data_IF_245928335972
#
_entry.id   IF_245928335972
#
_cell.length_a   1.000
_cell.length_b   1.000
_cell.length_c   1.000
_cell.angle_alpha   90.00
_cell.angle_beta   90.00
_cell.angle_gamma   90.00
#
_symmetry.space_group_name_H-M   'P 1'
#
loop_
_entity.id
_entity.type
_entity.pdbx_description
1 polymer ?
#
# COMPACT_ATOMS: atom_id res chain seq x y z
N UNK A 1 -8.52 -6.05 7.49
CA UNK A 1 -9.80 -5.38 6.57
C UNK A 1 -9.97 -4.26 7.42
N UNK A 2 -10.44 -3.10 6.53
CA UNK A 2 -10.32 -1.71 7.01
C UNK A 2 -11.44 -1.63 7.46
N UNK A 3 -13.32 -1.73 7.27
CA UNK A 3 -14.45 -1.93 7.52
C UNK A 3 -14.72 -3.37 7.61
N UNK A 4 -15.88 -3.54 8.82
CA UNK A 4 -16.95 -4.92 8.42
C UNK A 4 -17.62 -4.72 7.43
N UNK A 5 -17.82 -5.95 6.49
CA UNK A 5 -18.78 -5.79 5.43
C UNK A 5 -19.90 -7.63 5.59
N UNK A 6 -20.72 -7.23 5.45
CA UNK A 6 -21.57 -8.70 4.79
C UNK A 6 -21.33 -9.68 3.91
N UNK A 7 -20.85 -8.72 2.61
CA UNK A 7 -20.80 -9.12 1.56
C UNK A 7 -19.53 -8.64 1.00
N UNK A 8 -18.81 -9.59 -0.30
CA UNK A 8 -17.13 -9.05 -0.79
C UNK A 8 -17.23 -9.47 -1.73
N UNK A 9 -16.45 -8.71 -2.77
CA UNK A 9 -16.01 -9.78 -4.05
C UNK A 9 -14.23 -9.21 -3.68
N UNK A 10 -13.58 -10.42 -4.48
CA UNK A 10 -12.22 -10.72 -5.11
C UNK A 10 -12.06 -9.93 -6.01
N UNK A 11 -10.44 -9.09 -6.26
CA UNK A 11 -10.37 -8.89 -7.35
C UNK A 11 -8.83 -9.46 -7.69
N UNK A 12 -8.46 -10.75 -8.38
CA UNK A 12 -7.55 -11.43 -9.09
C UNK A 12 -6.58 -10.67 -10.14
N UNK A 13 -5.48 -10.47 -10.06
CA UNK A 13 -4.62 -9.70 -11.48
C UNK A 13 -3.53 -10.34 -11.70
N UNK A 14 -3.26 -10.21 -13.24
CA UNK A 14 -2.37 -10.97 -13.65
C UNK A 14 -1.57 -9.89 -14.55
N UNK A 15 -1.45 -8.26 -13.95
CA UNK A 15 -1.10 -6.95 -14.46
C UNK A 15 0.44 -7.31 -14.91
N UNK A 16 1.68 -8.26 -14.73
CA UNK A 16 2.47 -8.49 -14.70
C UNK A 16 3.39 -9.92 -15.24
N UNK A 17 2.10 -10.62 -15.91
CA UNK A 17 2.22 -12.02 -16.32
C UNK A 17 1.66 -11.54 -17.73
N UNK A 18 2.56 -12.56 -18.12
CA UNK A 18 2.84 -12.50 -19.79
C UNK A 18 2.22 -13.83 -20.41
N UNK A 19 1.53 -14.48 -19.71
CA UNK A 19 0.80 -15.77 -20.15
C UNK A 19 -0.28 -15.58 -19.20
N UNK A 20 -1.46 -15.98 -19.89
CA UNK A 20 -2.83 -16.96 -19.23
C UNK A 20 -2.34 -17.01 -18.05
N UNK A 21 -3.49 -16.88 -16.55
CA UNK A 21 -3.14 -17.16 -15.67
C UNK A 21 -4.12 -18.37 -15.46
N UNK A 22 -4.21 -19.80 -15.48
CA UNK A 22 -5.53 -20.49 -15.24
C UNK A 22 -5.82 -20.75 -13.99
N UNK A 23 -7.16 -19.86 -13.53
CA UNK A 23 -7.46 -20.51 -12.09
C UNK A 23 -8.31 -21.63 -12.04
N UNK A 24 -8.08 -22.47 -11.09
CA UNK A 24 -9.33 -23.09 -11.27
C UNK A 24 -10.22 -23.56 -10.07
N UNK A 25 -9.62 -22.94 -8.87
CA UNK A 25 -10.39 -22.78 -7.94
C UNK A 25 -10.11 -21.69 -6.66
N UNK A 26 -11.08 -21.23 -6.30
CA UNK A 26 -11.20 -20.10 -5.31
C UNK A 26 -11.70 -20.40 -4.04
N UNK A 27 -11.21 -20.04 -2.86
CA UNK A 27 -11.98 -19.92 -1.61
C UNK A 27 -11.90 -19.09 -0.58
N UNK A 28 -12.63 -18.56 -0.05
CA UNK A 28 -12.53 -17.53 0.94
C UNK A 28 -12.57 -17.47 2.11
N UNK A 29 -11.87 -17.72 3.61
CA UNK A 29 -12.39 -18.23 4.90
C UNK A 29 -11.76 -17.22 6.05
N UNK A 30 -12.36 -17.33 7.24
CA UNK A 30 -11.65 -16.64 7.94
C UNK A 30 -10.45 -17.40 9.01
N UNK A 31 -9.36 -16.96 8.91
CA UNK A 31 -7.99 -17.13 9.32
C UNK A 31 -8.22 -17.93 11.18
N UNK A 32 -7.50 -18.79 11.69
CA UNK A 32 -7.54 -19.20 12.69
C UNK A 32 -7.24 -17.97 13.91
N UNK A 33 -8.12 -17.97 15.36
CA UNK A 33 -7.42 -16.98 16.12
C UNK A 33 -7.30 -15.27 15.25
N UNK A 34 -7.99 -14.93 14.21
CA UNK A 34 -7.48 -14.01 13.50
C UNK A 34 -6.11 -13.43 12.87
N UNK A 35 -5.29 -14.36 13.01
CA UNK A 35 -3.89 -14.59 13.12
C UNK A 35 -3.74 -14.23 11.61
N UNK A 36 -2.78 -12.89 10.89
CA UNK A 36 -2.09 -13.01 9.78
C UNK A 36 -0.99 -13.87 9.45
N UNK A 37 -1.18 -14.61 8.38
CA UNK A 37 -0.05 -15.33 7.73
C UNK A 37 0.04 -16.72 8.25
N UNK A 38 -0.82 -17.29 8.82
CA UNK A 38 -1.02 -18.71 9.38
C UNK A 38 -1.92 -19.61 8.34
N UNK A 39 -1.52 -20.52 8.13
CA UNK A 39 -2.25 -21.78 7.00
C UNK A 39 -3.46 -22.34 7.99
N UNK A 40 -3.94 -22.16 8.96
CA UNK A 40 -5.09 -22.71 9.50
C UNK A 40 -6.35 -21.77 9.42
N UNK A 41 -7.38 -22.19 8.85
CA UNK A 41 -8.95 -21.70 8.66
C UNK A 41 -10.03 -22.38 9.24
N UNK A 42 -10.89 -21.30 9.73
CA UNK A 42 -12.16 -21.54 10.13
C UNK A 42 -13.03 -22.31 9.06
N UNK A 43 -13.16 -23.61 9.20
CA UNK A 43 -13.80 -24.36 7.54
C UNK A 43 -15.08 -24.03 7.87
N UNK A 44 -15.66 -23.70 8.97
CA UNK A 44 -17.36 -23.16 8.96
C UNK A 44 -17.34 -21.99 8.32
N UNK A 45 -16.57 -21.19 7.79
CA UNK A 45 -16.61 -19.56 7.20
C UNK A 45 -16.53 -19.26 5.91
N UNK A 46 -16.12 -21.01 5.37
CA UNK A 46 -15.14 -21.00 3.93
C UNK A 46 -16.43 -21.00 3.04
N UNK A 47 -16.09 -19.90 2.15
CA UNK A 47 -16.81 -20.04 1.12
C UNK A 47 -16.11 -19.83 -0.37
N UNK A 48 -17.05 -20.55 -1.48
CA UNK A 48 -16.40 -20.85 -2.83
C UNK A 48 -16.56 -19.82 -3.76
N UNK A 49 -15.24 -18.97 -4.32
CA UNK A 49 -15.70 -17.75 -4.87
C UNK A 49 -15.76 -18.36 -6.63
N UNK A 50 -16.67 -17.82 -6.98
CA UNK A 50 -16.58 -17.74 -8.43
C UNK A 50 -16.83 -16.63 -9.33
N UNK A 51 -16.37 -17.09 -10.16
CA UNK A 51 -16.48 -15.66 -11.61
C UNK A 51 -17.39 -15.56 -13.12
N UNK A 52 -18.58 -14.86 -12.89
CA UNK A 52 -19.71 -14.87 -13.45
C UNK A 52 -19.88 -16.14 -13.83
N UNK A 53 -20.81 -16.98 -12.73
CA UNK A 53 -21.42 -17.88 -12.06
C UNK A 53 -19.98 -19.41 -12.33
N UNK A 54 -19.16 -19.09 -13.05
CA UNK A 54 -17.81 -20.51 -12.75
C UNK A 54 -17.08 -20.29 -11.92
N UNK A 55 -16.71 -21.73 -11.35
CA UNK A 55 -15.39 -21.97 -10.43
C UNK A 55 -14.28 -21.69 -10.77
N UNK A 56 -14.11 -21.34 -12.29
CA UNK A 56 -12.78 -21.49 -12.72
C UNK A 56 -13.17 -20.35 -13.84
N UNK A 57 -11.51 -19.51 -13.77
CA UNK A 57 -11.58 -18.50 -14.98
C UNK A 57 -9.83 -18.39 -15.27
N UNK A 58 -9.60 -18.12 -16.64
CA UNK A 58 -8.56 -17.64 -17.10
C UNK A 58 -8.81 -16.21 -17.05
N UNK A 59 -7.08 -15.44 -16.40
CA UNK A 59 -7.38 -14.15 -16.29
C UNK A 59 -6.15 -13.80 -17.43
N UNK A 60 -6.27 -13.02 -18.91
CA UNK A 60 -5.58 -13.11 -19.57
C UNK A 60 -4.17 -12.17 -19.11
N UNK A 61 -3.40 -12.37 -20.21
CA UNK A 61 -2.00 -11.62 -20.07
C UNK A 61 -2.18 -9.94 -19.85
N UNK A 62 -1.47 -9.44 -18.59
CA UNK A 62 -1.92 -8.18 -18.33
C UNK A 62 -3.24 -7.74 -17.39
N UNK A 63 -4.51 -8.58 -17.59
CA UNK A 63 -5.63 -8.49 -16.66
C UNK A 63 -6.16 -8.77 -15.80
N UNK A 64 -7.01 -8.27 -15.35
CA UNK A 64 -7.99 -8.52 -13.91
C UNK A 64 -9.13 -8.69 -14.19
N UNK A 65 -9.39 -9.65 -13.42
CA UNK A 65 -11.12 -10.45 -13.46
C UNK A 65 -11.35 -10.45 -11.74
N UNK A 66 -12.84 -10.10 -11.69
CA UNK A 66 -13.73 -9.35 -10.49
C UNK A 66 -14.48 -10.73 -10.32
N UNK A 67 -14.44 -11.23 -8.64
CA UNK A 67 -15.24 -12.25 -8.50
C UNK A 67 -16.93 -12.20 -8.34
N UNK A 68 -17.72 -12.73 -8.74
CA UNK A 68 -18.68 -12.61 -8.20
C UNK A 68 -19.23 -12.20 -6.90
N UNK A 69 -20.52 -11.29 -6.00
CA UNK A 69 -20.66 -11.37 -5.10
C UNK A 69 -20.43 -12.62 -4.09
N UNK A 70 -19.72 -11.99 -2.69
CA UNK A 70 -19.75 -13.73 -1.80
C UNK A 70 -20.35 -13.55 -0.57
N UNK A 71 -21.30 -13.85 -0.55
CA UNK A 71 -21.66 -13.96 1.52
C UNK A 71 -20.81 -14.14 2.40
N UNK A 72 -19.93 -13.43 3.02
CA UNK A 72 -19.17 -13.56 3.44
C UNK A 72 -19.14 -12.20 4.65
N UNK A 73 -19.61 -12.47 5.75
CA UNK A 73 -19.55 -11.38 6.81
C UNK A 73 -17.89 -11.33 7.59
N UNK A 74 -17.57 -10.61 7.85
CA UNK A 74 -15.90 -10.04 8.86
C UNK A 74 -16.27 -8.64 9.45
N UNK A 75 -15.63 -8.58 10.43
CA UNK A 75 -15.88 -7.42 11.24
C UNK A 75 -14.04 -6.30 10.58
N UNK A 76 -14.48 -5.34 11.26
CA UNK A 76 -13.51 -4.41 11.23
C UNK A 76 -12.51 -4.88 11.81
N UNK A 77 -10.78 -4.69 11.52
CA UNK A 77 -9.56 -5.30 11.55
C UNK A 77 -9.61 -6.92 12.04
N UNK A 78 -10.64 -7.83 10.75
CA UNK A 78 -10.17 -9.05 10.56
C UNK A 78 -9.36 -9.63 9.55
N UNK A 79 -8.85 -10.42 9.46
CA UNK A 79 -7.79 -10.81 8.72
C UNK A 79 -8.67 -11.82 7.53
N UNK A 80 -8.46 -11.82 6.57
CA UNK A 80 -8.92 -12.99 5.64
C UNK A 80 -7.83 -13.90 5.20
N UNK A 81 -8.40 -15.12 4.75
CA UNK A 81 -7.42 -15.76 3.97
C UNK A 81 -8.13 -16.29 2.72
N UNK A 82 -7.48 -16.45 1.87
CA UNK A 82 -8.09 -16.50 0.55
C UNK A 82 -6.91 -17.95 -0.30
N UNK A 83 -7.69 -18.54 -0.35
CA UNK A 83 -6.66 -20.09 -1.84
C UNK A 83 -6.68 -19.98 -2.30
N UNK A 84 -6.39 -20.07 -3.33
CA UNK A 84 -6.24 -19.66 -5.19
C UNK A 84 -5.36 -21.06 -5.61
N UNK A 85 -6.13 -21.80 -6.44
CA UNK A 85 -5.91 -23.59 -6.91
C UNK A 85 -5.51 -23.00 -8.43
N UNK A 86 -4.14 -23.47 -8.66
CA UNK A 86 -4.38 -23.66 -10.24
C UNK A 86 -3.39 -24.96 -10.95
N UNK A 87 -4.16 -25.61 -11.03
CA UNK A 87 -4.47 -27.24 -11.25
C UNK A 87 -2.88 -27.55 -12.55
N UNK A 88 -2.95 -26.67 -13.68
CA UNK A 88 -1.80 -26.29 -14.24
C UNK A 88 -0.58 -25.69 -13.87
N UNK A 89 -0.57 -24.85 -12.81
CA UNK A 89 0.42 -23.99 -12.41
C UNK A 89 0.09 -22.89 -12.87
N UNK A 90 1.10 -21.97 -12.85
CA UNK A 90 1.71 -20.62 -13.63
C UNK A 90 2.67 -20.34 -14.50
N UNK A 91 2.35 -20.66 -15.83
CA UNK A 91 3.18 -20.52 -16.73
C UNK A 91 4.16 -19.80 -16.55
N UNK A 92 5.89 -19.87 -16.91
CA UNK A 92 6.62 -18.81 -17.05
C UNK A 92 7.20 -18.20 -15.50
N UNK A 93 8.19 -17.11 -15.50
CA UNK A 93 8.12 -16.25 -14.15
C UNK A 93 8.02 -15.12 -13.93
N UNK A 94 7.07 -14.56 -14.93
CA UNK A 94 6.13 -13.30 -14.83
C UNK A 94 4.98 -13.22 -14.15
N UNK A 95 5.42 -13.37 -12.64
CA UNK A 95 3.95 -13.72 -11.68
C UNK A 95 3.89 -12.24 -11.14
N UNK A 96 2.67 -11.83 -11.09
CA UNK A 96 1.90 -10.77 -10.37
C UNK A 96 1.82 -10.96 -9.16
N UNK A 97 2.83 -10.42 -8.13
CA UNK A 97 2.84 -10.43 -7.19
C UNK A 97 3.92 -9.12 -6.14
N UNK A 98 3.13 -9.27 -4.83
CA UNK A 98 3.53 -8.38 -3.86
C UNK A 98 5.05 -8.73 -3.29
N UNK A 99 5.80 -8.31 -3.28
CA UNK A 99 7.10 -9.45 -2.63
C UNK A 99 7.19 -8.48 -1.25
N UNK A 100 6.65 -7.55 -1.05
CA UNK A 100 6.82 -6.17 0.40
C UNK A 100 5.21 -6.61 1.12
N UNK A 101 4.57 -7.78 0.93
CA UNK A 101 3.48 -7.77 1.52
C UNK A 101 3.54 -7.88 3.07
N UNK A 102 4.95 -8.51 3.17
CA UNK A 102 4.86 -8.84 5.07
C UNK A 102 3.77 -9.44 6.00
N UNK A 103 3.52 -10.30 4.98
CA UNK A 103 2.60 -11.17 5.76
C UNK A 103 2.96 -12.54 4.92
N UNK A 104 2.71 -13.69 5.34
CA UNK A 104 3.65 -15.14 5.09
C UNK A 104 1.91 -15.50 4.34
N UNK A 105 2.71 -16.29 3.02
CA UNK A 105 1.44 -17.11 2.05
C UNK A 105 2.03 -18.62 2.32
N UNK A 106 1.00 -19.63 2.05
CA UNK A 106 1.11 -21.07 1.96
C UNK A 106 1.00 -21.25 0.97
N UNK A 107 1.89 -22.31 0.51
CA UNK A 107 1.91 -22.95 -0.55
C UNK A 107 2.10 -24.48 -1.28
N UNK A 108 1.57 -25.20 -1.28
CA UNK A 108 1.43 -26.85 -1.14
C UNK A 108 0.66 -27.26 -2.45
N UNK A 109 1.40 -28.30 -3.14
CA UNK A 109 0.63 -29.10 -3.65
C UNK A 109 -1.03 -29.66 -4.12
N UNK A 110 -1.86 -29.79 -4.81
CA UNK A 110 -2.97 -30.13 -5.14
C UNK A 110 -4.15 -29.12 -4.87
N UNK A 111 -5.26 -30.09 -4.82
CA UNK A 111 -6.19 -29.11 -4.89
C UNK A 111 -6.82 -29.27 -3.16
N UNK A 112 -6.23 -28.09 -2.65
CA UNK A 112 -6.48 -28.27 -1.33
C UNK A 112 -7.24 -26.70 -0.97
N UNK A 113 -7.92 -26.38 -1.69
CA UNK A 113 -9.18 -25.19 -1.33
C UNK A 113 -9.78 -24.93 -0.42
N UNK A 114 -10.52 -26.50 -0.27
CA UNK A 114 -11.34 -27.08 1.30
C UNK A 114 -10.63 -27.30 2.18
N UNK A 115 -8.94 -27.60 2.01
CA UNK A 115 -8.61 -28.00 3.25
C UNK A 115 -8.28 -26.82 4.67
N UNK A 116 -8.44 -27.47 5.74
CA UNK A 116 -8.56 -26.94 6.74
C UNK A 116 -7.09 -26.27 7.38
N UNK A 117 -6.36 -26.31 6.54
CA UNK A 117 -5.03 -25.68 6.60
C UNK A 117 -3.77 -26.24 5.53
N UNK A 118 -2.36 -26.03 5.53
CA UNK A 118 -1.49 -26.27 4.85
C UNK A 118 -0.69 -27.30 5.48
N UNK A 119 -0.75 -28.32 5.89
CA UNK A 119 0.08 -29.66 6.57
C UNK A 119 0.52 -30.30 6.18
N UNK A 120 0.51 -30.51 4.28
CA UNK A 120 1.67 -31.21 3.60
C UNK A 120 2.92 -31.30 3.70
N UNK A 121 3.44 -32.46 3.36
CA UNK A 121 5.13 -32.36 3.83
C UNK A 121 5.38 -31.25 2.94
N UNK A 122 4.97 -31.28 1.57
CA UNK A 122 5.66 -30.06 0.84
C UNK A 122 5.01 -28.92 1.08
N UNK A 123 4.79 -28.74 1.91
CA UNK A 123 4.15 -27.06 2.54
C UNK A 123 5.13 -26.11 2.54
N UNK A 124 5.45 -25.42 1.68
CA UNK A 124 6.56 -24.10 1.73
C UNK A 124 5.43 -22.88 1.99
N UNK A 125 6.14 -22.30 2.32
CA UNK A 125 5.95 -20.88 2.73
C UNK A 125 6.92 -19.35 2.56
N UNK A 126 6.45 -18.33 2.49
CA UNK A 126 6.82 -16.78 1.66
C UNK A 126 6.76 -15.90 2.70
N UNK A 127 6.89 -14.47 2.95
CA UNK A 127 6.42 -13.07 2.88
C UNK A 127 5.63 -12.63 1.80
N UNK A 128 4.95 -13.42 1.26
CA UNK A 128 4.80 -12.55 -0.54
C UNK A 128 3.38 -12.82 -0.62
N UNK A 129 3.10 -11.85 -1.57
CA UNK A 129 1.84 -11.89 -1.86
C UNK A 129 1.75 -12.55 -3.68
N UNK A 130 1.01 -12.96 -4.16
CA UNK A 130 0.39 -13.65 -5.28
C UNK A 130 -1.01 -13.11 -6.02
N UNK A 131 -1.25 -12.76 -7.30
CA UNK A 131 -2.31 -12.72 -7.69
C UNK A 131 -2.97 -11.73 -6.73
N UNK A 132 -3.37 -11.74 -5.63
CA UNK A 132 -4.85 -10.90 -5.12
C UNK A 132 -4.54 -9.89 -5.15
N UNK A 133 -5.32 -8.90 -5.72
CA UNK A 133 -4.86 -7.33 -5.80
C UNK A 133 -5.67 -6.78 -4.44
N UNK A 134 -6.87 -7.01 -4.51
CA UNK A 134 -7.96 -6.63 -3.70
C UNK A 134 -9.02 -7.20 -3.11
N UNK A 135 -9.66 -7.07 -2.01
CA UNK A 135 -10.76 -8.04 -1.43
C UNK A 135 -12.11 -6.21 -0.84
N UNK A 136 -13.14 -6.17 -1.56
CA UNK A 136 -13.69 -4.93 -1.56
C UNK A 136 -14.84 -5.56 -0.86
N UNK A 137 -15.40 -4.93 0.76
CA UNK A 137 -16.41 -4.77 0.88
C UNK A 137 -17.79 -4.09 0.31
N UNK A 138 -19.05 -4.69 0.54
CA UNK A 138 -19.77 -3.97 0.15
C UNK A 138 -20.51 -3.30 1.61
N UNK A 139 -20.65 -1.77 1.59
CA UNK A 139 -20.70 -1.22 2.93
C UNK A 139 -21.85 -0.01 2.49
N UNK A 140 -22.58 0.02 3.75
CA UNK A 140 -23.54 1.30 3.32
C UNK A 140 -22.94 2.55 3.21
N UNK A 141 -23.54 3.31 2.43
CA UNK A 141 -23.66 5.12 2.22
C UNK A 141 -23.23 5.49 3.56
N UNK A 142 -22.45 6.60 3.22
CA UNK A 142 -21.30 7.34 4.20
C UNK A 142 -19.96 6.98 4.54
N UNK A 143 -19.73 5.84 3.93
CA UNK A 143 -18.48 4.99 4.11
C UNK A 143 -17.52 5.35 2.73
N UNK A 144 -16.38 6.00 3.02
CA UNK A 144 -15.41 6.07 2.17
C UNK A 144 -14.30 5.00 1.98
N UNK A 145 -13.33 5.68 1.47
CA UNK A 145 -11.95 4.86 1.19
C UNK A 145 -10.82 6.14 1.40
N UNK A 146 -9.63 6.01 2.35
CA UNK A 146 -8.35 6.95 2.01
C UNK A 146 -7.33 5.86 1.54
N UNK A 147 -7.17 6.08 0.00
CA UNK A 147 -5.52 5.71 -0.55
C UNK A 147 -4.80 6.35 -0.63
N UNK A 148 -3.57 5.50 0.20
CA UNK A 148 -2.06 5.93 0.11
C UNK A 148 -1.61 5.21 -1.01
N UNK A 149 -0.86 6.16 -2.46
CA UNK A 149 0.32 6.26 -2.90
C UNK A 149 1.73 6.46 -2.46
N UNK A 150 2.52 5.37 -1.98
CA UNK A 150 4.20 5.82 -1.48
C UNK A 150 4.96 4.51 -1.97
N UNK A 151 6.11 4.42 -1.30
CA UNK A 151 7.19 3.69 -1.27
C UNK A 151 7.44 2.39 0.31
N UNK A 152 8.55 2.08 -0.21
CA UNK A 152 8.77 0.64 1.08
C UNK A 152 8.70 1.40 2.15
N UNK A 153 8.14 2.58 2.80
CA UNK A 153 8.15 3.29 4.07
C UNK A 153 6.38 3.27 4.11
N UNK A 154 5.58 3.37 3.09
CA UNK A 154 4.06 3.25 3.51
C UNK A 154 4.01 1.30 3.38
N UNK A 155 4.58 1.10 2.36
CA UNK A 155 4.73 -0.29 2.34
C UNK A 155 5.17 -1.41 3.40
N UNK A 156 6.00 -0.63 4.39
CA UNK A 156 6.03 -0.91 6.05
C UNK A 156 7.47 -1.88 6.19
N UNK A 157 8.53 -1.33 5.20
CA UNK A 157 9.61 -1.84 5.36
C UNK A 157 9.99 -1.87 7.28
N UNK A 158 10.74 -2.64 8.03
CA UNK A 158 10.70 -2.52 9.25
C UNK A 158 9.33 -2.56 10.28
N UNK A 159 8.47 -2.80 9.50
CA UNK A 159 7.68 -3.08 10.37
C UNK A 159 7.67 -4.83 10.66
N UNK A 160 6.88 -5.87 11.62
CA UNK A 160 6.99 -6.99 11.93
C UNK A 160 6.00 -8.10 11.12
N UNK A 161 6.63 -8.83 10.39
CA UNK A 161 6.05 -9.32 9.54
C UNK A 161 4.73 -10.53 10.09
N UNK A 162 4.10 -10.40 9.48
CA UNK A 162 2.82 -10.62 10.34
C UNK A 162 1.91 -10.07 11.57
N UNK A 163 2.68 -8.92 11.13
CA UNK A 163 2.35 -7.96 12.64
C UNK A 163 0.84 -7.19 12.45
N UNK A 164 0.53 -6.59 10.75
CA UNK A 164 0.03 -5.52 10.75
C UNK A 164 -0.17 -4.62 11.39
N UNK A 165 1.18 -4.08 11.52
CA UNK A 165 1.78 -2.60 12.72
C UNK A 165 2.87 -1.85 11.70
N UNK A 166 2.21 -1.76 10.68
CA UNK A 166 2.63 -0.22 9.76
C UNK A 166 2.72 0.52 9.48
N UNK A 167 2.53 1.82 9.63
CA UNK A 167 1.82 3.35 9.52
C UNK A 167 0.21 3.44 9.55
N UNK A 168 -0.16 2.72 8.21
CA UNK A 168 -1.53 2.95 7.66
C UNK A 168 -2.38 1.59 8.58
N UNK A 169 -1.71 1.22 9.28
CA UNK A 169 -2.56 0.12 10.06
C UNK A 169 -3.06 0.60 11.81
N UNK A 170 -1.29 0.76 12.01
CA UNK A 170 -1.42 2.02 13.36
C UNK A 170 -2.69 3.02 13.14
N UNK A 171 -2.70 4.07 11.64
CA UNK A 171 -3.46 5.09 12.07
C UNK A 171 -5.05 4.39 11.43
N UNK A 172 -5.25 3.53 10.80
CA UNK A 172 -6.52 3.05 10.92
C UNK A 172 -6.92 2.52 12.33
N UNK A 173 -6.38 1.59 13.36
CA UNK A 173 -6.80 1.37 14.53
C UNK A 173 -6.52 2.98 15.28
N UNK A 174 -6.13 4.02 15.23
CA UNK A 174 -6.66 5.19 15.53
C UNK A 174 -7.94 5.27 15.43
N UNK A 175 -7.91 5.64 14.14
CA UNK A 175 -9.52 6.32 13.58
C UNK A 175 -10.52 5.26 14.13
N UNK A 176 -10.27 4.28 14.22
CA UNK A 176 -11.32 3.57 15.13
C UNK A 176 -12.14 3.77 16.35
N UNK A 177 -10.68 5.00 16.68
CA UNK A 177 -11.71 5.41 17.99
C UNK A 177 -12.75 6.59 17.71
N UNK A 178 -12.84 7.41 16.67
CA UNK A 178 -13.48 8.64 16.44
C UNK A 178 -14.63 8.17 15.16
N UNK A 179 -15.69 8.92 15.96
CA UNK A 179 -17.34 8.24 15.09
C UNK A 179 -17.16 8.53 13.77
N UNK A 180 -16.47 10.17 13.05
CA UNK A 180 -16.28 10.20 11.86
C UNK A 180 -15.30 9.04 11.18
N UNK A 181 -13.69 9.01 11.26
CA UNK A 181 -13.03 8.70 10.76
C UNK A 181 -13.14 6.87 11.00
N UNK A 182 -13.55 6.03 11.87
CA UNK A 182 -14.10 4.65 11.75
C UNK A 182 -14.97 4.60 11.07
N UNK A 183 -15.54 5.09 9.79
CA UNK A 183 -16.14 4.98 8.89
C UNK A 183 -15.44 4.98 7.16
N UNK A 184 -14.14 5.30 7.67
CA UNK A 184 -12.95 5.00 6.43
C UNK A 184 -12.06 3.97 6.12
N UNK A 185 -12.48 3.57 5.48
CA UNK A 185 -11.19 2.24 5.33
C UNK A 185 -10.07 2.96 4.82
N UNK A 186 -8.89 1.97 4.90
CA UNK A 186 -7.52 2.96 4.79
C UNK A 186 -6.97 1.29 3.38
N UNK A 187 -6.62 2.13 2.35
CA UNK A 187 -6.06 1.29 1.16
C UNK A 187 -4.59 1.69 1.21
N UNK A 188 -3.98 0.72 1.51
CA UNK A 188 -2.42 0.87 1.24
C UNK A 188 -2.30 0.44 -0.03
N UNK A 189 -1.76 1.50 -0.74
CA UNK A 189 -1.12 0.97 -2.30
C UNK A 189 0.46 1.64 -2.78
N UNK A 190 1.19 0.68 -1.45
CA UNK A 190 2.54 1.60 -1.46
C UNK A 190 3.39 0.61 -2.16
N UNK A 191 4.25 0.49 -2.53
CA UNK A 191 5.23 -0.36 -3.16
C UNK A 191 6.82 -0.46 -2.82
N UNK A 192 7.45 -1.23 -2.17
CA UNK A 192 8.70 -1.30 -1.66
C UNK A 192 9.81 -1.03 -3.35
N UNK A 193 10.52 0.37 -2.69
CA UNK A 193 11.37 0.30 -4.44
C UNK A 193 10.97 1.79 -4.83
N UNK A 194 9.14 1.89 -4.71
CA UNK A 194 8.19 2.75 -5.64
C UNK A 194 8.99 4.44 -6.02
N UNK A 195 8.54 4.98 -6.78
CA UNK A 195 9.25 5.69 -7.38
C UNK A 195 8.44 6.71 -8.41
N UNK A 196 8.30 7.73 -8.28
CA UNK A 196 7.43 8.59 -9.12
C UNK A 196 7.60 8.89 -10.79
N UNK A 197 9.05 9.19 -10.76
CA UNK A 197 9.46 9.37 -11.91
C UNK A 197 9.33 8.26 -12.95
N UNK A 198 10.00 7.03 -12.61
CA UNK A 198 10.72 5.97 -13.41
C UNK A 198 10.37 4.86 -12.81
N UNK A 199 10.08 3.59 -13.70
CA UNK A 199 9.30 1.93 -12.89
C UNK A 199 10.83 1.83 -12.02
N UNK A 200 10.48 0.96 -10.80
CA UNK A 200 11.70 0.88 -9.69
C UNK A 200 10.94 -0.69 -9.56
N UNK A 201 11.10 -1.40 -8.55
CA UNK A 201 10.31 -2.67 -8.28
C UNK A 201 8.83 -2.84 -8.61
N UNK A 202 8.53 -2.00 -9.22
CA UNK A 202 7.28 -2.07 -9.74
C UNK A 202 7.00 -0.90 -10.61
N UNK A 203 5.63 -0.14 -11.44
CA UNK A 203 5.29 0.78 -12.31
C UNK A 203 5.56 1.90 -11.41
N UNK A 204 5.89 3.32 -11.88
CA UNK A 204 6.40 4.39 -11.50
C UNK A 204 4.92 4.85 -11.60
N UNK A 205 4.75 5.60 -9.94
CA UNK A 205 3.65 6.34 -9.42
C UNK A 205 2.48 7.41 -10.21
N UNK A 206 3.40 7.58 -11.14
CA UNK A 206 2.64 8.76 -12.21
C UNK A 206 1.63 8.00 -12.89
N UNK A 207 2.31 6.50 -13.88
CA UNK A 207 1.78 5.77 -14.46
C UNK A 207 0.55 4.81 -13.92
N UNK A 208 0.39 4.89 -12.85
CA UNK A 208 -0.30 4.02 -11.93
C UNK A 208 -1.76 4.74 -11.10
N UNK A 209 -1.90 6.01 -11.04
CA UNK A 209 -3.03 6.46 -10.70
C UNK A 209 -4.14 6.13 -10.94
N UNK A 210 -4.31 6.50 -12.13
CA UNK A 210 -5.74 5.29 -12.67
C UNK A 210 -5.96 4.39 -11.84
N UNK A 211 -4.97 3.50 -12.01
CA UNK A 211 -5.47 1.91 -11.76
C UNK A 211 -5.47 1.80 -9.74
N UNK A 212 -4.19 2.67 -9.20
CA UNK A 212 -4.47 2.39 -7.94
C UNK A 212 -5.16 3.01 -7.09
N UNK A 213 -5.41 4.72 -7.31
CA UNK A 213 -6.77 5.50 -6.87
C UNK A 213 -7.76 5.64 -7.48
N UNK A 214 -7.89 6.14 -8.70
CA UNK A 214 -9.14 6.25 -8.93
C UNK A 214 -10.54 5.45 -9.70
N UNK A 215 -9.77 4.18 -9.39
CA UNK A 215 -10.72 3.35 -9.55
C UNK A 215 -10.96 1.89 -8.45
N UNK A 216 -10.30 2.58 -7.46
CA UNK A 216 -10.46 2.27 -6.29
C UNK A 216 -12.11 2.06 -5.91
N UNK A 217 -12.93 1.69 -5.58
CA UNK A 217 -14.42 2.19 -4.99
C UNK A 217 -14.05 2.54 -3.82
N UNK A 218 -15.11 3.56 -3.98
CA UNK A 218 -16.08 4.64 -2.39
C UNK A 218 -13.99 5.51 -2.45
N UNK A 219 -13.45 5.63 -3.15
CA UNK A 219 -12.15 6.85 -2.72
C UNK A 219 -12.90 7.94 -2.60
N UNK A 220 -12.17 8.76 -1.56
CA UNK A 220 -12.51 10.03 -0.74
C UNK A 220 -12.02 10.36 -0.38
N UNK A 221 -10.53 9.85 0.13
CA UNK A 221 -9.12 11.26 0.34
C UNK A 221 -8.19 9.93 -0.43
N UNK A 222 -7.23 10.85 -0.68
CA UNK A 222 -5.81 10.34 -1.66
C UNK A 222 -4.59 11.31 -0.67
N UNK A 223 -3.47 9.91 -0.53
CA UNK A 223 -2.07 10.81 -0.25
C UNK A 223 -1.29 10.41 -0.70
N UNK A 224 -0.55 10.85 -1.06
CA UNK A 224 1.17 10.83 -1.52
C UNK A 224 2.05 10.99 -0.27
N UNK A 225 3.11 9.76 -0.58
CA UNK A 225 4.17 9.52 0.06
C UNK A 225 4.91 9.05 -0.25
N UNK A 226 5.63 10.04 -1.39
CA UNK A 226 7.03 9.34 -2.01
C UNK A 226 7.93 10.52 -2.34
N UNK A 227 8.72 9.77 -3.00
CA UNK A 227 10.34 10.86 -3.89
C UNK A 227 11.06 10.04 -3.34
N UNK A 228 11.88 9.63 -2.39
CA UNK A 228 13.02 9.16 -1.52
C UNK A 228 13.90 8.37 -2.41
N UNK A 229 13.21 7.53 -3.34
CA UNK A 229 13.60 6.56 -3.94
C UNK A 229 14.19 7.32 -4.98
N UNK A 230 13.61 7.96 -5.93
CA UNK A 230 13.56 9.09 -7.18
C UNK A 230 15.03 9.94 -6.66
N UNK A 231 15.10 10.32 -5.25
CA UNK A 231 16.27 10.95 -5.02
C UNK A 231 17.77 10.14 -4.80
N UNK A 232 17.30 9.45 -4.00
CA UNK A 232 18.45 8.10 -3.81
C UNK A 232 19.17 7.03 -4.54
N UNK A 233 18.16 6.73 -5.94
CA UNK A 233 18.99 6.15 -6.85
C UNK A 233 19.55 7.05 -7.56
N UNK A 234 18.72 7.92 -8.37
CA UNK A 234 20.04 9.46 -8.90
C UNK A 234 21.39 9.09 -8.38
N UNK A 235 22.22 9.39 -9.28
CA UNK A 235 23.68 10.72 -9.23
C UNK A 235 23.71 11.25 -8.32
N UNK A 236 24.14 11.59 -7.46
CA UNK A 236 24.51 12.31 -6.55
C UNK A 236 25.24 13.84 -7.12
N UNK A 237 25.02 14.01 -8.31
CA UNK A 237 25.91 15.56 -8.84
C UNK A 237 24.39 16.52 -8.63
N UNK A 238 25.06 17.63 -8.73
CA UNK A 238 23.83 18.66 -8.79
C UNK A 238 23.21 18.74 -10.17
N UNK A 239 24.20 18.51 -11.36
CA UNK A 239 22.89 18.00 -12.73
C UNK A 239 22.32 17.32 -12.33
N UNK A 240 22.43 16.35 -12.11
CA UNK A 240 21.08 15.19 -12.03
C UNK A 240 20.08 15.26 -10.99
N UNK A 241 20.58 15.93 -10.01
CA UNK A 241 20.04 16.19 -8.80
C UNK A 241 18.92 17.37 -8.90
N UNK A 242 19.23 18.43 -9.88
CA UNK A 242 18.40 19.41 -10.52
C UNK A 242 17.28 18.92 -11.26
N UNK A 243 17.71 17.79 -12.39
CA UNK A 243 16.52 17.54 -13.09
C UNK A 243 15.79 16.60 -12.07
N UNK A 244 16.03 15.72 -11.27
CA UNK A 244 14.98 15.11 -10.14
C UNK A 244 14.62 16.38 -9.71
N UNK A 245 14.59 17.17 -9.29
CA UNK A 245 13.82 18.34 -8.44
C UNK A 245 12.87 18.85 -9.29
N UNK A 246 13.13 19.08 -10.75
CA UNK A 246 12.37 19.75 -11.41
C UNK A 246 11.49 19.05 -11.43
N UNK A 247 11.75 17.77 -12.32
CA UNK A 247 10.38 16.54 -12.84
C UNK A 247 9.76 15.91 -11.57
N UNK A 248 10.13 15.97 -10.44
CA UNK A 248 8.85 15.44 -9.22
C UNK A 248 8.34 16.59 -9.07
N UNK A 249 8.80 17.72 -9.29
CA UNK A 249 7.54 19.37 -8.84
C UNK A 249 6.45 19.29 -9.91
N UNK A 250 7.16 19.15 -10.69
CA UNK A 250 6.24 18.51 -12.00
C UNK A 250 5.17 17.78 -11.60
N UNK A 251 5.80 16.60 -11.73
CA UNK A 251 5.42 15.04 -11.66
C UNK A 251 3.77 15.67 -10.00
N UNK A 252 3.97 15.67 -9.11
CA UNK A 252 3.43 16.44 -7.65
C UNK A 252 2.32 16.62 -8.52
N UNK A 253 2.55 18.09 -9.10
CA UNK A 253 1.84 18.79 -9.89
C UNK A 253 0.63 18.38 -10.58
N UNK A 254 1.05 17.29 -11.47
CA UNK A 254 0.12 16.41 -12.89
C UNK A 254 -0.65 15.62 -11.91
N UNK A 255 -0.08 14.50 -10.66
CA UNK A 255 -0.88 13.68 -9.54
C UNK A 255 -1.97 14.62 -9.24
N UNK A 256 -2.12 15.64 -8.80
CA UNK A 256 -2.94 16.55 -7.77
C UNK A 256 -3.48 16.82 -8.89
N UNK A 257 -3.73 17.49 -9.74
CA UNK A 257 -4.61 17.74 -11.27
C UNK A 257 -5.06 16.63 -11.48
N UNK A 258 -4.43 15.57 -11.37
CA UNK A 258 -5.49 14.32 -11.85
C UNK A 258 -6.73 13.61 -11.03
N UNK A 259 -6.03 13.70 -9.68
CA UNK A 259 -7.10 13.66 -8.52
C UNK A 259 -8.23 14.69 -8.37
N UNK A 260 -7.93 15.55 -7.72
CA UNK A 260 -9.03 16.90 -7.99
C UNK A 260 -9.97 16.97 -9.28
N UNK A 261 -9.33 16.51 -10.72
CA UNK A 261 -10.31 16.37 -11.60
C UNK A 261 -11.77 15.05 -10.86
N UNK A 262 -11.63 14.32 -10.17
CA UNK A 262 -12.60 13.55 -9.46
C UNK A 262 -12.73 14.25 -8.26
N UNK A 263 -12.65 15.07 -7.91
CA UNK A 263 -13.06 16.29 -6.85
C UNK A 263 -12.54 15.23 -6.11
N UNK A 264 -11.67 14.89 -5.88
CA UNK A 264 -10.66 14.22 -4.40
C UNK A 264 -10.18 15.28 -3.92
N UNK A 265 -10.12 15.26 -2.67
CA UNK A 265 -8.66 15.65 -1.94
C UNK A 265 -7.31 14.67 -2.08
N UNK A 266 -6.42 15.76 -2.04
CA UNK A 266 -5.13 14.89 -2.43
C UNK A 266 -4.38 15.98 -1.17
N UNK A 267 -3.69 14.61 -0.17
CA UNK A 267 -3.06 15.13 0.81
C UNK A 267 -1.29 14.96 0.35
N UNK A 268 0.10 15.18 1.03
CA UNK A 268 0.83 14.96 0.52
C UNK A 268 1.87 14.68 2.11
N UNK A 269 2.22 13.96 2.48
CA UNK A 269 4.01 14.00 3.27
C UNK A 269 5.13 14.22 2.71
N UNK A 270 6.19 15.36 3.36
CA UNK A 270 7.43 15.22 2.80
C UNK A 270 8.17 14.35 3.37
N UNK A 271 9.28 14.13 2.48
CA UNK A 271 10.05 13.26 2.63
C UNK A 271 11.03 12.80 3.51
N UNK A 272 10.91 11.81 4.35
CA UNK A 272 11.66 11.68 5.83
C UNK A 272 13.34 11.56 5.62
N UNK A 273 13.90 11.64 6.71
CA UNK A 273 15.43 12.08 6.64
C UNK A 273 15.60 10.22 5.99
N UNK A 274 17.01 10.81 5.35
CA UNK A 274 18.05 9.26 4.80
C UNK A 274 19.21 9.14 4.84
N UNK A 275 20.00 10.16 5.84
CA UNK A 275 21.36 10.42 6.22
C UNK A 275 21.67 9.68 7.10
N UNK A 276 22.86 9.53 7.07
CA UNK A 276 23.75 8.36 7.66
C UNK A 276 25.02 9.04 7.48
N UNK A 277 25.39 8.20 8.82
CA UNK A 277 27.28 8.74 9.09
C UNK A 277 27.84 7.78 8.15
N UNK A 278 27.45 5.99 8.34
CA UNK A 278 28.23 5.07 7.14
C UNK A 278 27.55 5.23 5.67
N UNK A 279 28.07 5.82 4.40
CA UNK A 279 27.07 5.47 3.52
C UNK A 279 27.18 4.45 2.55
N UNK A 280 28.00 3.37 3.24
CA UNK A 280 27.58 1.97 3.01
C UNK A 280 26.75 0.97 3.49
N UNK A 281 25.69 1.75 4.71
CA UNK A 281 24.44 1.51 5.06
C UNK A 281 23.73 1.75 4.86
N UNK A 282 23.77 3.02 4.19
CA UNK A 282 22.85 3.62 3.88
C UNK A 282 23.01 4.52 1.97
N UNK A 283 23.29 3.93 1.07
CA UNK A 283 23.64 4.60 0.03
C UNK A 283 23.23 5.46 -0.72
N UNK A 284 21.52 5.99 -0.45
CA UNK A 284 20.99 7.22 -0.56
C UNK A 284 22.02 8.46 0.06
N UNK A 285 22.42 8.37 1.96
CA UNK A 285 22.65 9.37 2.03
C UNK A 285 23.90 9.92 1.27
N UNK A 286 24.20 11.05 0.41
CA UNK A 286 25.02 12.08 -0.18
C UNK A 286 24.43 13.41 -0.11
N UNK A 287 25.38 14.69 0.63
CA UNK A 287 25.41 15.74 0.65
C UNK A 287 24.22 16.38 -0.57
N UNK A 288 24.56 16.67 -1.41
CA UNK A 288 23.72 17.17 -2.57
C UNK A 288 22.05 16.02 -2.72
N UNK A 289 22.13 15.07 -2.28
CA UNK A 289 20.93 14.43 -2.37
C UNK A 289 20.44 15.15 -1.19
N UNK A 290 20.43 15.41 0.04
CA UNK A 290 19.81 15.87 0.84
C UNK A 290 19.14 17.68 0.70
N UNK A 291 20.38 17.84 -0.19
CA UNK A 291 19.93 19.48 -0.33
C UNK A 291 18.36 19.24 -1.41
N UNK A 292 18.17 18.09 -2.26
CA UNK A 292 17.40 18.22 -3.24
C UNK A 292 16.28 17.61 -2.02
N UNK A 293 16.26 16.68 -1.05
CA UNK A 293 15.38 16.31 -0.42
C UNK A 293 14.74 17.84 0.56
N UNK A 294 15.36 18.50 1.24
CA UNK A 294 15.02 19.80 1.30
C UNK A 294 14.67 20.73 0.73
N UNK A 295 14.97 20.75 -0.37
CA UNK A 295 14.13 21.19 -1.40
C UNK A 295 12.73 21.31 -2.22
N UNK A 296 12.62 20.11 -2.56
CA UNK A 296 11.69 18.87 -2.42
C UNK A 296 10.42 19.53 -1.16
N UNK A 297 10.89 19.03 0.26
CA UNK A 297 9.93 19.33 1.24
C UNK A 297 9.57 20.66 1.61
N UNK A 298 10.78 21.54 1.10
CA UNK A 298 9.84 23.76 1.41
C UNK A 298 9.08 23.45 0.11
N UNK A 299 9.51 22.69 -1.19
CA UNK A 299 8.24 23.11 -2.33
C UNK A 299 6.70 22.44 -1.85
N UNK A 300 6.72 20.86 -1.22
CA UNK A 300 5.68 20.61 -0.59
C UNK A 300 5.20 20.95 0.63
N UNK A 301 5.87 21.74 1.32
CA UNK A 301 5.23 22.50 2.17
C UNK A 301 4.62 24.15 2.01
N UNK A 302 5.00 24.46 1.01
CA UNK A 302 4.96 25.89 0.45
C UNK A 302 3.59 25.70 -0.44
N UNK A 303 3.13 24.80 -1.11
CA UNK A 303 2.30 23.91 -1.95
C UNK A 303 0.84 23.55 -1.04
N UNK A 304 1.05 23.00 0.18
CA UNK A 304 -0.10 23.32 0.58
C UNK A 304 -1.21 24.31 0.60
N UNK A 305 -2.84 23.86 0.06
CA UNK A 305 -3.54 24.89 0.03
C UNK A 305 -3.53 25.25 -1.66
N UNK A 306 -2.63 24.92 -2.30
CA UNK A 306 -2.37 25.20 -3.75
C UNK A 306 -2.47 23.89 -4.62
N UNK A 307 -1.50 22.88 -4.43
CA UNK A 307 -1.60 21.58 -4.76
C UNK A 307 -1.77 20.46 -4.03
N UNK A 308 -1.97 20.74 -3.23
CA UNK A 308 -2.36 19.93 -2.09
C UNK A 308 -3.31 20.41 -1.08
N UNK A 309 -4.08 19.83 -0.99
CA UNK A 309 -5.16 20.01 0.14
C UNK A 309 -4.76 20.21 1.37
N UNK A 310 -3.79 19.45 1.72
CA UNK A 310 -3.03 19.17 3.24
C UNK A 310 -1.95 19.01 2.87
N UNK A 311 -0.98 18.78 3.77
CA UNK A 311 0.41 18.90 4.31
C UNK A 311 0.73 18.41 5.29
N UNK A 312 1.45 16.99 5.60
CA UNK A 312 1.86 16.49 6.80
C UNK A 312 3.26 16.32 6.55
N UNK A 313 3.40 16.83 7.61
CA UNK A 313 5.49 17.03 7.83
C UNK A 313 6.11 15.82 8.35
N UNK A 314 5.98 14.55 7.82
CA UNK A 314 6.58 13.43 8.17
C UNK A 314 8.34 13.65 8.68
N UNK A 315 8.77 14.59 7.82
CA UNK A 315 10.02 15.09 8.03
C UNK A 315 10.36 15.17 9.45
N UNK A 316 9.78 16.32 9.41
CA UNK A 316 9.55 16.95 11.02
C UNK A 316 9.01 15.89 12.69
N UNK A 317 8.01 14.76 11.93
CA UNK A 317 8.17 14.16 12.55
C UNK A 317 9.06 13.46 13.01
N UNK A 318 10.03 12.61 12.26
CA UNK A 318 11.01 11.45 12.44
C UNK A 318 12.44 12.14 12.58
N UNK A 319 12.67 13.19 11.94
CA UNK A 319 13.91 13.66 12.30
C UNK A 319 14.89 13.66 13.68
N UNK A 320 16.15 13.69 13.94
CA UNK A 320 16.72 13.59 14.73
C UNK A 320 17.15 15.02 15.27
N UNK A 321 16.24 16.06 16.31
CA UNK A 321 16.76 17.23 16.88
C UNK A 321 18.24 17.72 16.60
N UNK A 322 19.38 16.44 16.97
CA UNK A 322 20.48 17.01 17.22
C UNK A 322 21.14 16.83 15.32
N UNK A 323 20.58 15.96 14.47
CA UNK A 323 20.74 16.03 13.40
C UNK A 323 19.70 16.12 12.18
N UNK A 324 19.17 17.20 11.81
CA UNK A 324 18.03 16.77 10.85
C UNK A 324 17.90 16.21 9.77
N UNK A 325 19.39 15.73 9.13
CA UNK A 325 19.86 14.79 7.85
C UNK A 325 19.12 13.23 8.25
N UNK A 326 19.45 12.92 9.57
CA UNK A 326 19.02 11.63 10.06
C UNK A 326 17.61 11.25 10.49
N UNK A 327 16.99 9.99 10.51
CA UNK A 327 15.80 9.63 11.50
C UNK A 327 16.94 9.69 12.91
N UNK A 328 15.42 10.02 13.89
CA UNK A 328 15.97 10.29 15.30
C UNK A 328 15.95 9.01 15.86
N UNK A 329 17.01 8.30 16.49
CA UNK A 329 17.29 6.91 16.71
C UNK A 329 16.26 5.67 17.60
N UNK A 330 15.34 6.19 18.11
CA UNK A 330 13.77 5.37 18.83
C UNK A 330 13.30 5.25 17.36
N UNK A 331 13.28 5.71 16.16
CA UNK A 331 12.83 5.63 15.40
C UNK A 331 13.37 5.12 14.20
N UNK A 332 14.72 5.01 13.93
CA UNK A 332 15.08 4.36 13.23
C UNK A 332 15.61 3.08 13.02
N UNK A 333 15.17 1.83 11.96
CA UNK A 333 15.01 0.82 12.21
C UNK A 333 16.70 -0.08 12.34
N UNK A 334 17.47 0.45 11.94
CA UNK A 334 18.82 0.22 11.75
C UNK A 334 19.24 0.63 10.65
N UNK A 335 18.66 0.97 9.79
CA UNK A 335 19.31 1.11 7.95
C UNK A 335 19.10 2.31 7.84
N UNK A 336 18.99 3.39 8.75
CA UNK A 336 18.51 4.78 8.61
C UNK A 336 17.85 5.37 7.30
N UNK A 337 16.86 4.73 6.90
CA UNK A 337 15.94 5.56 5.86
C UNK A 337 14.80 4.99 6.61
N UNK A 338 13.97 3.84 6.87
CA UNK A 338 13.16 2.71 7.23
C UNK A 338 12.84 3.35 8.43
N UNK A 339 11.78 3.46 9.11
CA UNK A 339 10.81 3.91 10.28
C UNK A 339 11.08 2.15 11.13
N UNK A 340 11.50 2.13 12.28
CA UNK A 340 11.12 1.06 13.27
C UNK A 340 9.76 1.73 13.80
N UNK A 341 9.34 -0.06 14.68
CA UNK A 341 7.96 0.30 14.82
C UNK A 341 7.45 1.33 15.77
N UNK A 342 8.23 1.71 16.40
CA UNK A 342 8.09 3.20 17.30
C UNK A 342 7.80 4.29 16.20
N UNK A 343 8.54 4.32 14.84
CA UNK A 343 8.43 5.84 14.19
C UNK A 343 7.07 4.94 13.35
N UNK A 344 7.03 4.03 13.35
CA UNK A 344 5.69 4.42 12.78
C UNK A 344 4.26 4.21 13.61
N UNK A 345 4.56 3.95 14.93
CA UNK A 345 3.44 4.46 16.07
C UNK A 345 2.96 5.89 15.79
N UNK A 346 4.77 6.23 16.17
CA UNK A 346 4.85 8.28 15.81
C UNK A 346 4.07 8.78 14.69
N UNK A 347 3.86 8.14 13.60
CA UNK A 347 3.35 8.48 12.81
C UNK A 347 2.06 8.90 12.91
N UNK A 348 1.43 7.28 13.21
CA UNK A 348 -0.03 7.25 13.09
C UNK A 348 -0.43 7.93 14.28
N UNK A 349 0.55 7.75 15.43
CA UNK A 349 -0.59 9.17 16.63
C UNK A 349 -0.98 10.48 16.19
N UNK A 350 0.49 10.94 15.51
CA UNK A 350 0.62 12.08 15.04
C UNK A 350 -0.52 12.75 13.88
N UNK A 351 -1.06 11.50 12.73
CA UNK A 351 -1.61 11.91 12.00
C UNK A 351 -2.65 12.74 12.06
N UNK A 352 -3.09 14.34 11.32
CA UNK A 352 -4.43 15.07 11.76
C UNK A 352 -5.80 14.28 11.29
N UNK A 353 -6.17 13.28 12.32
CA UNK A 353 -7.66 12.92 11.75
C UNK A 353 -8.91 14.03 11.09
N UNK A 354 -8.62 14.83 12.21
CA UNK A 354 -9.38 16.32 11.26
C UNK A 354 -9.54 16.54 10.01
N UNK A 355 -8.24 16.14 9.10
CA UNK A 355 -8.13 16.35 7.93
C UNK A 355 -9.66 15.41 7.20
N UNK A 356 -10.09 14.19 7.48
CA UNK A 356 -10.77 14.11 6.74
C UNK A 356 -12.39 14.39 7.00
N UNK A 357 -12.57 15.24 8.44
CA UNK A 357 -13.77 16.06 8.14
C UNK A 357 -13.93 16.97 7.73
N UNK A 358 -12.81 17.90 7.64
CA UNK A 358 -12.27 19.01 6.72
C UNK A 358 -12.58 18.73 5.70
N UNK A 359 -12.33 17.65 4.94
CA UNK A 359 -12.63 17.63 3.26
C UNK A 359 -13.76 16.49 2.76
N UNK A 360 -14.74 16.10 4.28
CA UNK A 360 -15.90 15.30 3.82
C UNK A 360 -16.58 15.64 2.36
N UNK A 361 -16.95 16.28 1.98
CA UNK A 361 -17.56 17.28 0.83
C UNK A 361 -16.46 17.36 -0.39
N UNK A 362 -15.56 16.53 -0.52
CA UNK A 362 -14.64 16.86 -1.37
C UNK A 362 -13.99 18.53 -1.33
N UNK A 363 -13.20 18.37 -3.22
CA UNK A 363 -12.90 19.93 -3.44
C UNK A 363 -13.14 20.25 -4.80
N UNK A 364 -12.90 21.08 -4.83
CA UNK A 364 -12.82 21.82 -6.33
C UNK A 364 -12.29 21.04 -7.35
N UNK A 365 -12.56 20.56 -8.84
CA UNK A 365 -11.76 19.69 -9.42
C UNK A 365 -11.39 20.00 -10.85
N UNK A 366 -11.15 21.37 -11.11
CA UNK A 366 -10.32 22.54 -11.83
C UNK A 366 -9.71 23.34 -11.71
N UNK A 367 -9.25 23.49 -10.00
CA UNK A 367 -8.26 24.58 -9.81
C UNK A 367 -6.81 24.27 -10.11
#
# INVERSE_FOLDING_TARGET
>A
MSLGAEQIRIRISNAFGVNDLPITAVTVALPVNNTAGISEIQTKTLKQVTFSGSSSIIVPNGGLVVSDPIDFKFDVLQNIAVTIYLEKGQAGFAVTSHPGSRTTSWITSGNQVNAPSFNAPDAANTAHWYFLSAVEGWVNGGKGAFVIVGDSITDGRGSTTNGNNRWPDLLLRNMQKKHFTRQISVINQAAGGNRILNDGLGPNAQGRIERDVLAQPGTKYVMIFEGVNDIGTAPATKEAQEVVYQRLVLAFQQIATRVHAFKLPIFAATITPFGSPNPSLQPYSAPERENTRLRINDWIRKSKGKVFDAVIDFDAFLRDPKNATQLNPPYDSGDQLHPSLAGYQYIADKFPLDLFDKFEKGVNGFN
#
